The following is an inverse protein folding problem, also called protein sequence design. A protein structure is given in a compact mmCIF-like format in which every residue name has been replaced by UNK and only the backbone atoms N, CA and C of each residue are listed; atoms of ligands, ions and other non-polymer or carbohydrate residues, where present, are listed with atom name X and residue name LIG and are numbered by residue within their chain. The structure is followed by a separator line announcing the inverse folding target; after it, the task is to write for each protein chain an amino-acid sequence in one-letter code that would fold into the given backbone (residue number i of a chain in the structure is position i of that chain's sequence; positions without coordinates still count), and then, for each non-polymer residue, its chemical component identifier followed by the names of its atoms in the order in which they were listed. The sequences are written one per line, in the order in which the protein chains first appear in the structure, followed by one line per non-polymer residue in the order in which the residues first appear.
data_IF_373667474340
#
_entry.id   IF_373667474340
#
_cell.length_a   1.000
_cell.length_b   1.000
_cell.length_c   1.000
_cell.angle_alpha   90.00
_cell.angle_beta   90.00
_cell.angle_gamma   90.00
#
_symmetry.space_group_name_H-M   'P 1'
#
loop_
_entity.id
_entity.type
_entity.pdbx_description
1 polymer ?
#
# COMPACT_ATOMS: atom_id res chain seq x y z
N UNK A 1 9.77 -24.14 -11.34
CA UNK A 1 10.34 -23.10 -10.35
C UNK A 1 9.13 -22.36 -9.27
N UNK A 2 9.51 -23.50 -8.32
CA UNK A 2 7.87 -23.28 -7.47
C UNK A 2 8.73 -22.74 -5.72
N UNK A 3 8.41 -21.41 -5.39
CA UNK A 3 9.25 -20.86 -4.39
C UNK A 3 8.54 -19.67 -4.21
N UNK A 4 7.13 -19.47 -3.67
CA UNK A 4 6.66 -18.74 -2.78
C UNK A 4 4.82 -19.49 -2.45
N UNK A 5 4.80 -19.76 -1.54
CA UNK A 5 3.59 -20.28 -1.13
C UNK A 5 3.67 -20.53 0.23
N UNK A 6 4.31 -20.10 1.19
CA UNK A 6 5.31 -20.21 2.54
C UNK A 6 4.59 -19.12 3.32
N UNK A 7 3.69 -18.26 3.20
CA UNK A 7 3.09 -17.12 4.01
C UNK A 7 1.19 -18.00 4.42
N UNK A 8 1.24 -18.27 5.79
CA UNK A 8 -0.13 -18.94 6.48
C UNK A 8 -1.55 -17.59 5.97
N UNK A 9 -1.54 -17.67 4.42
CA UNK A 9 -2.97 -16.71 4.64
C UNK A 9 -4.50 -16.99 5.45
N UNK A 10 -5.10 -15.76 6.57
CA UNK A 10 -5.90 -16.43 7.56
C UNK A 10 -7.08 -17.11 6.57
N UNK A 11 -7.49 -18.24 7.91
CA UNK A 11 -8.28 -19.42 7.46
C UNK A 11 -9.60 -18.70 6.75
N UNK A 12 -10.24 -17.71 5.73
CA UNK A 12 -10.89 -17.68 4.85
C UNK A 12 -11.34 -18.70 3.68
N UNK A 13 -12.34 -19.03 3.29
CA UNK A 13 -12.55 -19.50 2.02
C UNK A 13 -12.16 -19.45 0.88
N UNK A 14 -11.84 -19.85 0.05
CA UNK A 14 -10.90 -19.78 -1.20
C UNK A 14 -12.47 -18.86 -2.01
N UNK A 15 -13.50 -18.68 -1.74
CA UNK A 15 -14.42 -18.87 -2.82
C UNK A 15 -14.75 -17.15 -2.35
N UNK A 16 -14.33 -17.33 -0.77
CA UNK A 16 -14.53 -15.63 0.16
C UNK A 16 -13.69 -14.36 -0.64
N UNK A 17 -12.30 -15.35 -0.31
CA UNK A 17 -11.41 -14.23 -1.25
C UNK A 17 -11.56 -13.77 -2.67
N UNK A 18 -12.22 -14.53 -3.73
CA UNK A 18 -12.57 -14.55 -4.97
C UNK A 18 -13.69 -13.63 -5.06
N UNK A 19 -14.92 -13.38 -4.09
CA UNK A 19 -16.06 -12.33 -4.09
C UNK A 19 -15.32 -11.34 -3.49
N UNK A 20 -14.49 -11.22 -2.93
CA UNK A 20 -13.78 -10.31 -1.89
C UNK A 20 -12.97 -9.34 -2.89
N UNK A 21 -12.57 -9.65 -3.51
CA UNK A 21 -11.12 -9.64 -4.80
C UNK A 21 -12.16 -8.52 -5.91
N UNK A 22 -13.48 -9.60 -6.30
CA UNK A 22 -14.25 -8.96 -7.13
C UNK A 22 -14.72 -7.95 -6.75
N UNK A 23 -15.26 -8.05 -5.71
CA UNK A 23 -15.97 -6.75 -4.82
C UNK A 23 -15.07 -5.70 -4.38
N UNK A 24 -14.01 -5.64 -4.46
CA UNK A 24 -12.59 -4.54 -4.47
C UNK A 24 -12.32 -4.09 -5.81
N UNK A 25 -12.38 -4.62 -6.99
CA UNK A 25 -12.15 -4.42 -8.23
C UNK A 25 -13.37 -3.35 -8.84
N UNK A 26 -14.56 -3.69 -8.51
CA UNK A 26 -15.97 -3.21 -8.28
C UNK A 26 -15.90 -1.68 -7.77
N UNK A 27 -15.39 -1.78 -6.58
CA UNK A 27 -15.24 -0.34 -5.85
C UNK A 27 -13.89 0.46 -6.58
N UNK A 28 -12.87 -0.20 -7.04
CA UNK A 28 -12.09 0.71 -7.68
C UNK A 28 -12.70 1.49 -8.86
N UNK A 29 -13.50 0.69 -9.97
CA UNK A 29 -13.61 0.79 -11.10
C UNK A 29 -14.93 2.09 -10.64
N UNK A 30 -15.69 1.98 -9.73
CA UNK A 30 -16.57 3.19 -9.62
C UNK A 30 -15.73 3.96 -8.63
N UNK A 31 -14.97 4.06 -8.22
CA UNK A 31 -14.33 5.14 -7.44
C UNK A 31 -13.50 6.05 -8.81
N UNK A 32 -12.86 5.15 -9.90
CA UNK A 32 -12.01 6.44 -11.12
C UNK A 32 -13.18 6.50 -11.89
N UNK A 33 -14.40 6.59 -11.89
CA UNK A 33 -15.13 6.56 -12.82
C UNK A 33 -16.30 7.78 -12.18
N UNK A 34 -16.00 7.79 -10.73
CA UNK A 34 -17.15 8.66 -10.36
C UNK A 34 -15.75 10.22 -9.72
N UNK A 35 -14.18 9.63 -9.62
CA UNK A 35 -13.53 11.01 -9.35
C UNK A 35 -12.45 10.82 -10.31
N UNK A 36 -12.29 10.12 -11.56
CA UNK A 36 -11.29 10.42 -12.51
C UNK A 36 -9.41 10.58 -11.86
N UNK A 37 -9.49 9.72 -10.77
CA UNK A 37 -7.90 9.30 -10.29
C UNK A 37 -8.28 7.78 -9.50
N UNK A 38 -6.94 7.53 -9.56
CA UNK A 38 -6.57 5.99 -8.61
C UNK A 38 -6.86 6.23 -7.03
N UNK A 39 -7.03 5.44 -6.49
CA UNK A 39 -7.36 5.27 -4.77
C UNK A 39 -6.39 5.42 -4.49
N UNK A 40 -5.79 6.34 -3.58
CA UNK A 40 -4.63 5.93 -2.84
C UNK A 40 -4.74 6.41 -1.57
N UNK A 41 -4.44 5.28 -0.60
CA UNK A 41 -4.52 5.31 0.90
C UNK A 41 -2.84 4.90 1.43
N UNK A 42 -2.38 6.05 2.10
CA UNK A 42 -1.62 5.55 3.33
C UNK A 42 -1.94 5.38 4.78
N UNK A 43 -1.36 3.39 4.30
CA UNK A 43 -1.76 2.65 5.52
C UNK A 43 -1.00 2.61 6.99
N UNK A 44 0.48 3.39 6.66
CA UNK A 44 1.29 3.26 7.97
C UNK A 44 1.74 2.00 8.55
N UNK A 45 1.48 2.11 10.01
CA UNK A 45 1.28 1.52 10.70
C UNK A 45 0.56 0.24 11.26
N UNK A 46 -0.69 0.68 10.22
CA UNK A 46 -1.80 -0.44 10.48
C UNK A 46 -1.17 -1.90 9.88
N UNK A 47 -1.79 -2.77 11.06
CA UNK A 47 -1.16 -4.32 11.09
C UNK A 47 -1.86 -5.06 9.51
N UNK A 48 -0.89 -6.39 9.38
CA UNK A 48 -1.35 -6.78 7.77
C UNK A 48 -2.21 -7.30 7.78
N UNK A 49 -3.30 -7.45 8.86
CA UNK A 49 -4.37 -8.28 9.17
C UNK A 49 -5.50 -7.51 8.80
N UNK A 50 -5.77 -6.16 9.68
CA UNK A 50 -6.67 -5.35 9.61
C UNK A 50 -6.18 -4.27 8.46
N UNK A 51 -5.24 -4.22 7.47
CA UNK A 51 -4.71 -3.50 6.66
C UNK A 51 -6.04 -3.61 5.21
N UNK A 52 -7.12 -4.90 4.89
CA UNK A 52 -7.58 -5.00 4.17
C UNK A 52 -9.10 -4.22 4.56
N UNK A 53 -9.71 -4.55 5.67
CA UNK A 53 -10.30 -4.25 6.31
C UNK A 53 -10.49 -2.48 6.53
N UNK A 54 -9.52 -2.09 6.80
CA UNK A 54 -9.34 -0.79 6.97
C UNK A 54 -9.29 0.14 4.97
N UNK A 55 -8.77 -0.46 4.52
CA UNK A 55 -8.94 -0.35 2.90
C UNK A 55 -10.30 -0.05 2.30
N UNK A 56 -10.97 -1.37 2.20
CA UNK A 56 -12.66 -1.60 2.27
C UNK A 56 -13.39 -0.31 3.08
N UNK A 57 -12.89 -0.12 4.40
CA UNK A 57 -13.85 0.89 4.96
C UNK A 57 -13.52 2.40 4.53
N UNK A 58 -11.89 2.39 4.34
CA UNK A 58 -11.46 4.25 2.94
C UNK A 58 -12.18 4.12 2.23
N UNK A 59 -12.19 3.17 1.02
CA UNK A 59 -13.22 3.28 0.04
C UNK A 59 -14.15 3.46 -0.34
N UNK A 60 -15.07 2.83 0.87
CA UNK A 60 -16.57 2.85 0.98
C UNK A 60 -17.16 3.87 1.29
N UNK A 61 -16.12 4.71 2.39
CA UNK A 61 -16.69 5.99 2.86
C UNK A 61 -16.26 6.99 1.87
N UNK A 62 -14.87 7.03 1.34
CA UNK A 62 -14.85 8.04 0.38
C UNK A 62 -15.72 8.34 -1.05
N UNK A 63 -16.00 7.07 -1.61
CA UNK A 63 -17.22 7.04 -2.33
C UNK A 63 -18.19 7.76 -2.03
N UNK A 64 -18.51 7.98 -1.42
CA UNK A 64 -19.50 8.55 -0.55
C UNK A 64 -19.23 9.98 -0.34
N UNK A 65 -17.91 10.91 -0.44
CA UNK A 65 -17.88 12.19 -0.90
C UNK A 65 -17.65 13.12 -2.05
N UNK A 66 -17.85 14.35 -1.68
CA UNK A 66 -17.94 15.43 -2.68
C UNK A 66 -16.36 14.85 -3.72
N UNK A 67 -16.11 14.94 -4.76
CA UNK A 67 -15.21 15.53 -5.76
C UNK A 67 -14.09 15.81 -5.60
N UNK A 68 -14.28 17.33 -4.82
CA UNK A 68 -13.63 18.21 -4.29
C UNK A 68 -12.89 17.73 -3.44
N UNK A 69 -13.27 17.54 -2.09
CA UNK A 69 -13.23 17.21 -0.84
C UNK A 69 -12.30 15.81 -0.70
N UNK A 70 -12.82 15.17 -2.08
CA UNK A 70 -11.75 13.89 -2.08
C UNK A 70 -10.77 13.86 -2.71
N UNK A 71 -10.58 15.17 -3.53
CA UNK A 71 -9.47 15.79 -4.27
C UNK A 71 -7.84 15.88 -3.37
N UNK A 72 -8.88 16.58 -2.27
CA UNK A 72 -7.81 17.15 -1.28
C UNK A 72 -7.22 16.57 -0.63
N UNK A 73 -8.13 15.20 0.28
CA UNK A 73 -7.72 13.88 0.52
C UNK A 73 -6.87 13.13 0.06
N UNK A 74 -7.25 12.96 -1.42
CA UNK A 74 -6.50 12.07 -2.19
C UNK A 74 -4.46 12.65 -2.34
N UNK A 75 -4.60 14.02 -2.33
CA UNK A 75 -3.50 14.72 -2.34
C UNK A 75 -2.20 14.76 -0.69
N UNK A 76 -3.29 14.32 0.31
CA UNK A 76 -2.44 14.66 1.02
C UNK A 76 -1.75 13.04 1.51
N UNK A 77 -3.08 11.77 1.07
CA UNK A 77 -2.45 10.63 1.21
C UNK A 77 -1.28 10.64 0.04
N UNK A 78 -1.05 10.98 -0.72
CA UNK A 78 0.17 11.17 -1.80
C UNK A 78 1.04 11.63 -0.68
N UNK A 79 0.92 12.72 -0.25
CA UNK A 79 1.94 13.68 0.47
C UNK A 79 2.54 12.96 1.39
N UNK A 80 1.59 12.26 2.20
CA UNK A 80 2.07 11.20 3.46
C UNK A 80 2.77 9.67 2.82
N UNK A 81 2.82 9.22 1.61
CA UNK A 81 3.25 8.31 1.11
C UNK A 81 4.49 9.08 0.36
N UNK A 82 4.78 10.41 -0.39
CA UNK A 82 5.89 10.83 -1.28
C UNK A 82 7.30 11.28 0.25
N UNK A 83 6.60 11.52 1.41
CA UNK A 83 6.83 12.05 2.45
C UNK A 83 7.79 10.58 3.19
N UNK A 84 6.97 9.38 3.45
CA UNK A 84 7.34 8.25 3.79
C UNK A 84 8.70 7.95 3.31
N UNK A 85 8.70 8.28 1.82
CA UNK A 85 9.49 7.05 0.51
C UNK A 85 10.96 7.98 0.93
N UNK A 86 11.19 9.36 0.80
CA UNK A 86 11.53 10.07 0.61
C UNK A 86 12.79 9.88 2.39
N UNK A 87 11.97 9.67 3.48
CA UNK A 87 12.50 9.57 5.25
C UNK A 87 13.16 8.11 4.67
N UNK A 88 12.36 6.84 3.95
CA UNK A 88 13.14 5.31 3.50
C UNK A 88 14.22 5.80 3.14
N UNK A 89 14.67 6.30 1.99
CA UNK A 89 15.15 6.55 1.17
C UNK A 89 16.77 7.34 1.66
N UNK A 90 16.14 8.40 2.46
CA UNK A 90 17.13 9.50 3.14
C UNK A 90 18.14 7.93 4.49
N UNK A 91 17.25 7.32 5.35
CA UNK A 91 17.40 6.49 6.21
C UNK A 91 18.55 5.23 5.30
N UNK A 92 17.89 4.78 4.08
CA UNK A 92 18.56 3.74 3.90
C UNK A 92 19.84 4.43 2.70
N UNK A 93 20.27 5.84 2.52
CA UNK A 93 21.30 6.34 1.69
C UNK A 93 21.90 6.17 3.07
N UNK A 94 21.69 6.76 4.07
CA UNK A 94 22.86 6.65 5.57
C UNK A 94 23.61 5.14 5.28
N UNK A 95 22.65 4.09 5.36
CA UNK A 95 23.66 3.10 5.44
C UNK A 95 24.71 2.69 4.64
N UNK A 96 24.24 2.90 3.83
CA UNK A 96 25.49 2.69 2.29
C UNK A 96 26.82 2.80 2.20
N UNK A 97 26.77 4.00 3.25
CA UNK A 97 28.11 4.68 3.35
C UNK A 97 29.36 3.58 4.53
N UNK A 98 28.93 2.35 5.06
CA UNK A 98 29.78 1.66 5.78
C UNK A 98 29.65 0.11 4.73
N UNK A 99 30.23 0.42 3.77
CA UNK A 99 31.08 -0.61 3.23
C UNK A 99 32.25 -0.40 3.90
N UNK A 100 33.16 -2.22 4.61
CA UNK A 100 34.25 -2.12 5.01
C UNK A 100 34.47 -2.59 3.72
N UNK A 101 35.95 -1.53 3.48
CA UNK A 101 36.77 -1.92 2.21
C UNK A 101 37.82 -3.25 2.91
N UNK A 102 37.73 -4.01 2.79
CA UNK A 102 38.16 -5.21 3.02
C UNK A 102 39.33 -5.51 2.51
N UNK A 103 40.25 -4.67 2.54
CA UNK A 103 42.30 -4.77 1.40
C UNK A 103 42.65 -6.09 2.13
N UNK A 104 41.97 -6.93 1.30
CA UNK A 104 42.52 -8.04 0.98
C UNK A 104 43.98 -8.14 -0.01
N UNK A 105 44.98 -7.81 0.45
CA UNK A 105 46.51 -7.44 0.15
C UNK A 105 47.37 -8.73 0.64
N UNK A 106 47.43 -10.23 0.01
CA UNK A 106 48.26 -11.16 0.62
C UNK A 106 49.79 -10.42 0.42
N UNK A 107 50.89 -11.53 1.36
CA UNK A 107 51.86 -11.82 0.99
C UNK A 107 52.41 -13.15 2.12
#
# INVERSE_FOLDING_TARGET
MEALAGEPLPALPADAYGAAHTALDAAHTAYESRFGHAFVLYLGDTPPEETLDHLLEAIRSRLTNDPEREREQASEELRRLARRRLVDLLRGAGNGATSPNASTDGT
#
